data_IF_008683705422
#
_entry.id   IF_008683705422
#
_cell.length_a   1.000
_cell.length_b   1.000
_cell.length_c   1.000
_cell.angle_alpha   90.00
_cell.angle_beta   90.00
_cell.angle_gamma   90.00
#
_symmetry.space_group_name_H-M   'P 1'
#
loop_
_entity.id
_entity.type
_entity.pdbx_description
1 polymer ?
#
# COMPACT_ATOMS: atom_id res chain seq x y z
N UNK A 1 -10.45 -13.64 -23.83
CA UNK A 1 -11.09 -13.69 -22.74
C UNK A 1 -10.21 -13.32 -21.54
N UNK A 2 -9.34 -12.67 -21.21
CA UNK A 2 -8.47 -12.43 -20.64
C UNK A 2 -9.02 -12.99 -18.92
N UNK A 3 -8.06 -14.02 -18.66
CA UNK A 3 -8.32 -14.62 -17.62
C UNK A 3 -7.51 -13.70 -16.35
N UNK A 4 -8.38 -13.07 -15.82
CA UNK A 4 -7.90 -12.35 -14.10
C UNK A 4 -7.33 -13.01 -13.52
N UNK A 5 -6.17 -13.39 -13.08
CA UNK A 5 -5.15 -14.28 -12.68
C UNK A 5 -5.84 -13.33 -11.41
N UNK A 6 -5.54 -14.06 -10.11
CA UNK A 6 -5.51 -13.14 -9.00
C UNK A 6 -4.49 -12.35 -9.01
N UNK A 7 -4.62 -10.91 -8.69
CA UNK A 7 -3.59 -10.33 -8.93
C UNK A 7 -2.82 -10.26 -7.70
N UNK A 8 -1.06 -10.58 -8.21
CA UNK A 8 0.01 -11.31 -7.10
C UNK A 8 -0.35 -10.89 -5.74
N UNK A 9 -0.60 -9.31 -5.43
CA UNK A 9 -0.66 -8.86 -4.28
C UNK A 9 -1.99 -9.59 -3.08
N UNK A 10 -2.96 -10.16 -3.99
CA UNK A 10 -3.95 -10.70 -3.11
C UNK A 10 -4.01 -12.17 -2.78
N UNK A 11 -2.99 -12.92 -3.66
CA UNK A 11 -2.38 -14.32 -3.65
C UNK A 11 -1.67 -14.20 -2.24
N UNK A 12 -0.57 -13.29 -2.04
CA UNK A 12 0.63 -13.18 -0.97
C UNK A 12 -0.14 -12.45 0.27
N UNK A 13 -1.78 -12.24 -0.10
CA UNK A 13 -1.91 -11.69 1.34
C UNK A 13 -3.03 -12.92 2.08
N UNK A 14 -3.77 -13.47 0.77
CA UNK A 14 -4.39 -15.25 1.37
C UNK A 14 -3.03 -15.93 1.59
N UNK A 15 -2.20 -16.29 1.43
CA UNK A 15 -0.81 -16.91 1.14
C UNK A 15 -0.73 -16.90 3.19
N UNK A 16 -0.90 -15.86 3.72
CA UNK A 16 -0.61 -15.47 5.28
C UNK A 16 -1.29 -15.73 6.27
N UNK A 17 -2.58 -15.99 5.63
CA UNK A 17 -4.18 -16.21 6.00
C UNK A 17 -4.58 -17.56 7.07
N UNK A 18 -4.78 -17.29 8.24
CA UNK A 18 -5.34 -18.51 8.82
C UNK A 18 -6.27 -19.51 8.10
N UNK A 19 -6.22 -20.82 7.67
CA UNK A 19 -7.23 -20.97 7.17
C UNK A 19 -8.61 -20.88 7.38
N UNK A 20 -9.19 -20.60 8.53
CA UNK A 20 -10.37 -20.50 9.20
C UNK A 20 -10.93 -19.10 8.47
N UNK A 21 -10.16 -18.30 8.79
CA UNK A 21 -10.13 -16.88 8.31
C UNK A 21 -10.39 -16.49 6.99
N UNK A 22 -9.14 -17.43 6.27
CA UNK A 22 -9.28 -17.55 4.97
C UNK A 22 -11.32 -17.80 4.47
N UNK A 23 -11.54 -19.03 5.00
CA UNK A 23 -13.04 -20.04 4.84
C UNK A 23 -13.59 -18.92 4.79
N UNK A 24 -13.46 -18.07 6.25
CA UNK A 24 -14.38 -16.79 6.57
C UNK A 24 -14.91 -15.88 5.80
N UNK A 25 -13.69 -15.13 5.24
CA UNK A 25 -13.58 -13.99 4.26
C UNK A 25 -14.23 -14.27 2.92
N UNK A 26 -13.63 -15.57 2.22
CA UNK A 26 -14.36 -16.16 1.33
C UNK A 26 -15.65 -16.15 1.31
N UNK A 27 -16.54 -16.45 2.68
CA UNK A 27 -17.92 -16.74 2.62
C UNK A 27 -18.83 -15.47 2.27
N UNK A 28 -18.16 -14.84 3.00
CA UNK A 28 -18.38 -12.89 3.52
C UNK A 28 -18.51 -12.26 1.86
N UNK A 29 -17.20 -12.71 1.44
CA UNK A 29 -17.45 -11.49 0.03
C UNK A 29 -18.43 -12.93 -1.28
N UNK A 30 -18.35 -14.10 -0.76
CA UNK A 30 -19.32 -14.58 -1.90
C UNK A 30 -20.72 -13.94 -1.18
N UNK A 31 -20.89 -13.77 -0.57
CA UNK A 31 -22.67 -13.53 0.33
C UNK A 31 -22.59 -11.87 0.04
N UNK A 32 -21.95 -11.00 -0.28
CA UNK A 32 -21.14 -9.47 -0.73
C UNK A 32 -22.19 -9.16 -2.11
N UNK A 33 -21.43 -10.40 -3.25
CA UNK A 33 -21.54 -10.27 -4.51
C UNK A 33 -20.86 -8.90 -4.96
N UNK A 34 -21.35 -8.19 -5.49
CA UNK A 34 -21.81 -6.96 -6.02
C UNK A 34 -21.53 -5.45 -5.48
N UNK A 35 -22.14 -5.79 -3.75
CA UNK A 35 -22.30 -4.64 -3.16
C UNK A 35 -20.83 -4.34 -2.50
N UNK A 36 -20.57 -3.21 -3.62
CA UNK A 36 -19.54 -2.64 -3.05
C UNK A 36 -19.06 -2.19 -1.61
N UNK A 37 -20.23 -1.53 -0.85
CA UNK A 37 -20.14 -1.26 0.71
C UNK A 37 -20.15 -2.34 1.17
N UNK A 38 -20.62 -3.33 1.68
CA UNK A 38 -20.26 -5.20 2.26
C UNK A 38 -18.88 -5.10 1.64
N UNK A 39 -18.46 -5.42 0.49
CA UNK A 39 -17.06 -5.57 0.22
C UNK A 39 -16.25 -4.48 0.97
N UNK A 40 -16.09 -3.09 0.82
CA UNK A 40 -15.33 -2.41 1.69
C UNK A 40 -15.50 -3.19 3.04
N UNK A 41 -15.96 -3.19 3.81
CA UNK A 41 -16.28 -3.18 5.07
C UNK A 41 -15.92 -4.84 5.37
N UNK A 42 -15.74 -5.61 4.31
CA UNK A 42 -15.30 -6.89 4.55
C UNK A 42 -14.19 -6.89 5.03
N UNK A 43 -13.28 -5.98 3.72
CA UNK A 43 -11.94 -5.40 3.33
C UNK A 43 -11.33 -5.09 4.61
N UNK A 44 -12.23 -3.99 5.22
CA UNK A 44 -12.24 -3.17 6.51
C UNK A 44 -11.53 -4.03 7.40
N UNK A 45 -12.91 -5.06 7.99
CA UNK A 45 -12.43 -6.05 9.01
C UNK A 45 -11.11 -6.47 9.03
N UNK A 46 -11.25 -7.26 7.61
CA UNK A 46 -9.70 -7.98 7.56
C UNK A 46 -8.65 -7.38 7.81
N UNK A 47 -8.61 -6.12 7.25
CA UNK A 47 -7.68 -4.87 7.29
C UNK A 47 -6.76 -4.51 8.87
N UNK A 48 -7.92 -4.72 9.65
CA UNK A 48 -8.11 -4.11 11.49
C UNK A 48 -6.88 -5.45 11.96
N UNK A 49 -6.95 -6.98 11.54
CA UNK A 49 -6.60 -7.88 11.77
C UNK A 49 -5.30 -8.12 11.11
N UNK A 50 -4.76 -7.41 10.88
CA UNK A 50 -3.06 -7.46 10.23
C UNK A 50 -1.95 -7.22 11.37
N UNK A 51 -0.99 -7.73 11.84
CA UNK A 51 -0.14 -7.73 12.37
C UNK A 51 1.18 -8.16 11.91
N UNK A 52 2.09 -6.58 12.21
CA UNK A 52 3.61 -6.54 11.48
C UNK A 52 4.28 -7.29 12.33
N UNK A 53 4.89 -8.94 11.63
CA UNK A 53 5.65 -9.63 11.93
C UNK A 53 7.52 -9.36 12.55
N UNK A 54 7.64 -7.90 12.50
CA UNK A 54 9.09 -7.05 12.33
C UNK A 54 8.15 -5.48 12.75
N UNK A 55 9.51 -5.44 13.41
CA UNK A 55 9.04 -3.59 13.79
C UNK A 55 9.05 -2.57 12.11
N UNK A 56 8.07 -1.72 12.49
CA UNK A 56 7.61 -0.55 11.16
C UNK A 56 9.15 -0.14 10.23
N UNK A 57 10.25 -0.08 11.12
CA UNK A 57 11.28 0.65 10.74
C UNK A 57 12.15 -0.35 9.25
N UNK A 58 12.33 -2.05 9.78
CA UNK A 58 12.99 -2.82 9.06
C UNK A 58 11.71 -3.02 7.88
N UNK A 59 10.65 -2.67 7.69
CA UNK A 59 9.77 -3.09 6.51
C UNK A 59 9.42 -1.92 5.51
N UNK A 60 10.45 -2.50 4.31
CA UNK A 60 10.54 -1.33 2.81
C UNK A 60 9.86 -0.58 2.72
N UNK A 61 8.30 -0.08 2.91
CA UNK A 61 7.25 0.31 2.21
C UNK A 61 7.32 1.76 2.58
N UNK A 62 8.04 2.27 1.51
CA UNK A 62 8.02 3.85 1.21
C UNK A 62 8.39 4.21 -0.13
N UNK A 63 8.09 5.45 -0.27
CA UNK A 63 7.96 5.84 -1.72
C UNK A 63 9.61 6.29 -1.93
N UNK A 64 9.52 6.04 -3.73
CA UNK A 64 11.02 6.70 -4.20
C UNK A 64 10.57 7.48 -5.23
N UNK A 65 11.49 8.79 -5.59
CA UNK A 65 11.57 9.71 -6.76
C UNK A 65 12.85 9.36 -7.63
N UNK A 66 12.38 9.25 -8.95
CA UNK A 66 13.27 9.22 -10.25
C UNK A 66 13.33 10.71 -10.38
N UNK A 67 14.78 11.07 -9.71
CA UNK A 67 15.21 13.05 -9.47
C UNK A 67 15.30 13.14 -11.06
N UNK A 68 15.31 12.19 -11.69
CA UNK A 68 15.11 12.54 -13.38
C UNK A 68 14.13 13.05 -14.22
N UNK A 69 12.90 12.52 -13.74
CA UNK A 69 12.10 12.95 -13.93
C UNK A 69 11.01 13.92 -13.54
N UNK A 70 11.45 13.76 -12.10
CA UNK A 70 10.69 15.17 -11.17
C UNK A 70 11.12 16.08 -11.43
N UNK A 71 9.99 17.29 -11.87
CA UNK A 71 9.80 18.54 -11.96
C UNK A 71 10.01 19.34 -10.75
N UNK A 72 9.96 19.03 -9.85
CA UNK A 72 10.19 19.37 -8.53
C UNK A 72 8.60 20.38 -8.03
N UNK A 73 7.43 20.22 -8.47
CA UNK A 73 6.12 20.74 -8.64
C UNK A 73 5.56 20.68 -6.88
N UNK A 74 5.99 20.01 -6.04
CA UNK A 74 5.54 20.04 -4.45
C UNK A 74 4.29 19.35 -4.24
N UNK A 75 3.44 18.85 -5.25
CA UNK A 75 2.73 18.49 -5.62
C UNK A 75 2.30 16.91 -4.47
N UNK A 76 3.12 16.14 -4.25
CA UNK A 76 3.79 15.01 -3.33
C UNK A 76 3.84 16.07 -1.63
N UNK A 77 4.86 17.10 -1.41
CA UNK A 77 4.88 17.48 -0.32
C UNK A 77 3.62 18.12 0.40
N UNK A 78 3.06 18.97 -0.67
CA UNK A 78 1.39 19.31 -0.05
C UNK A 78 0.41 18.34 0.19
N UNK A 79 0.46 17.70 -0.50
CA UNK A 79 -0.68 16.56 -0.20
C UNK A 79 -0.05 15.11 0.75
N UNK A 80 0.86 15.12 1.38
CA UNK A 80 1.31 13.87 2.15
C UNK A 80 0.89 14.56 3.28
N UNK A 81 0.44 14.04 4.34
CA UNK A 81 0.23 14.68 5.54
C UNK A 81 0.56 14.00 6.58
N UNK A 82 1.97 13.30 6.26
CA UNK A 82 2.27 12.38 7.16
C UNK A 82 4.08 12.65 7.08
N UNK A 83 4.07 14.06 6.40
CA UNK A 83 5.13 14.78 6.29
C UNK A 83 6.55 13.84 5.83
N UNK A 84 6.27 12.81 4.75
CA UNK A 84 7.19 12.04 4.07
C UNK A 84 8.39 12.86 3.23
N UNK A 85 8.36 13.82 2.74
CA UNK A 85 8.98 14.82 2.05
C UNK A 85 9.72 16.14 2.45
N UNK A 86 10.70 16.22 2.01
CA UNK A 86 10.94 17.67 2.07
C UNK A 86 11.37 18.01 0.94
N UNK A 87 11.95 19.29 0.87
CA UNK A 87 12.73 20.11 -0.53
C UNK A 87 14.28 20.48 0.31
N UNK A 88 15.00 19.99 -0.71
CA UNK A 88 16.08 20.54 -0.43
C UNK A 88 17.03 21.37 -1.15
N UNK A 89 18.09 21.73 -0.40
CA UNK A 89 18.67 23.50 -0.44
C UNK A 89 18.42 23.79 -2.06
N UNK A 90 18.57 23.00 -2.94
CA UNK A 90 18.48 23.01 -4.98
C UNK A 90 17.40 22.96 -5.06
N UNK A 91 16.59 22.96 -4.28
CA UNK A 91 14.93 23.13 -4.74
C UNK A 91 14.53 21.31 -5.13
N UNK A 92 15.64 20.05 -4.84
CA UNK A 92 14.81 18.99 -4.84
C UNK A 92 13.91 18.65 -4.05
N UNK A 93 13.26 17.41 -4.41
CA UNK A 93 12.04 16.83 -3.56
C UNK A 93 12.70 15.52 -2.99
N UNK A 94 12.88 14.97 -1.70
CA UNK A 94 13.57 13.94 -0.94
C UNK A 94 12.55 13.36 -0.41
N UNK A 95 13.07 11.83 -0.14
CA UNK A 95 12.31 11.06 1.05
C UNK A 95 12.80 11.49 2.66
N UNK A 96 12.63 12.24 2.93
CA UNK A 96 13.50 12.34 4.32
C UNK A 96 12.65 11.31 5.43
N UNK A 97 11.57 11.31 5.37
CA UNK A 97 10.89 10.35 6.77
C UNK A 97 10.44 9.15 6.38
N UNK A 98 10.47 8.06 5.36
CA UNK A 98 10.22 7.22 4.82
C UNK A 98 9.42 6.36 6.04
N UNK A 99 9.65 6.21 7.23
CA UNK A 99 8.66 5.19 7.89
C UNK A 99 7.73 5.81 8.09
N UNK A 100 7.46 6.88 8.03
CA UNK A 100 6.20 7.82 8.73
C UNK A 100 5.20 7.30 7.37
N UNK A 101 5.39 6.91 6.34
CA UNK A 101 4.35 6.55 4.96
C UNK A 101 3.76 6.16 5.37
N UNK A 102 2.19 5.63 5.75
CA UNK A 102 1.06 4.53 5.68
C UNK A 102 1.59 3.49 4.83
N UNK A 103 1.67 2.43 5.53
CA UNK A 103 1.95 1.27 4.90
C UNK A 103 0.56 0.91 3.97
N UNK A 104 0.89 0.85 2.57
CA UNK A 104 0.05 0.39 1.67
C UNK A 104 -0.81 1.55 0.65
N UNK A 105 0.09 2.64 1.49
CA UNK A 105 -0.75 4.20 0.30
C UNK A 105 0.00 4.06 -0.57
N UNK A 106 -0.31 4.45 -1.54
CA UNK A 106 0.57 4.82 -2.45
C UNK A 106 -0.53 6.37 -3.40
N UNK A 107 -1.11 7.04 -2.64
CA UNK A 107 -1.73 7.94 -2.85
C UNK A 107 -1.00 9.05 -3.46
N UNK A 108 0.61 9.34 -3.05
CA UNK A 108 0.81 10.38 -3.91
C UNK A 108 1.69 9.62 -5.42
N UNK A 109 1.67 8.44 -5.50
CA UNK A 109 1.64 8.22 -6.55
C UNK A 109 1.45 8.42 -7.79
N UNK A 110 -0.17 8.28 -7.59
CA UNK A 110 -1.24 8.31 -8.96
C UNK A 110 -1.58 10.39 -8.75
N UNK A 111 -0.56 10.86 -8.29
CA UNK A 111 -1.06 11.92 -8.02
C UNK A 111 -0.09 13.15 -8.46
N UNK A 112 1.70 11.94 -8.68
CA UNK A 112 2.52 12.74 -9.43
C UNK A 112 2.46 12.75 -10.80
N UNK A 113 2.33 14.38 -11.65
CA UNK A 113 1.71 14.55 -12.84
C UNK A 113 3.23 13.89 -13.66
N UNK A 114 4.24 13.63 -13.51
CA UNK A 114 5.46 13.32 -14.12
C UNK A 114 5.65 11.53 -13.88
N UNK A 115 4.63 10.70 -12.70
CA UNK A 115 4.84 9.57 -12.85
C UNK A 115 6.13 9.29 -12.17
N UNK A 116 7.16 10.25 -11.37
CA UNK A 116 8.32 10.47 -10.72
C UNK A 116 8.42 9.69 -9.29
N UNK A 117 6.86 8.93 -9.29
CA UNK A 117 7.10 8.12 -7.97
C UNK A 117 6.60 6.96 -7.84
N UNK A 118 7.59 5.83 -7.13
CA UNK A 118 7.05 4.35 -7.07
C UNK A 118 7.08 4.10 -5.61
N UNK A 119 6.64 2.76 -5.61
CA UNK A 119 7.04 2.07 -4.28
C UNK A 119 7.05 0.45 -4.40
N UNK A 120 7.58 -0.35 -3.28
CA UNK A 120 7.84 -1.55 -3.93
C UNK A 120 6.67 -2.32 -3.91
N UNK A 121 6.67 -3.64 -4.59
CA UNK A 121 5.50 -4.26 -4.80
C UNK A 121 4.69 -4.88 -3.91
N UNK A 122 3.65 -4.38 -4.02
CA UNK A 122 2.67 -4.66 -2.82
C UNK A 122 2.56 -6.33 -2.02
N UNK A 123 2.83 -7.26 -3.03
CA UNK A 123 2.87 -8.26 -2.86
C UNK A 123 3.80 -8.58 -1.22
N UNK A 124 5.14 -7.94 -1.77
CA UNK A 124 6.41 -7.99 -1.07
C UNK A 124 6.07 -7.57 0.79
N UNK A 125 5.44 -6.44 0.59
CA UNK A 125 4.49 -6.16 1.67
C UNK A 125 4.28 -7.29 2.69
N UNK A 126 3.34 -7.83 1.99
CA UNK A 126 2.35 -9.50 2.69
C UNK A 126 3.48 -10.41 3.75
N UNK A 127 4.68 -10.42 3.05
CA UNK A 127 5.74 -11.24 4.10
C UNK A 127 5.60 -10.57 5.27
N UNK A 128 5.93 -9.46 5.69
CA UNK A 128 6.03 -8.83 6.93
C UNK A 128 4.33 -8.98 7.68
N UNK A 129 3.75 -9.69 7.29
CA UNK A 129 1.91 -9.64 7.56
C UNK A 129 1.92 -11.06 8.49
N UNK A 130 1.29 -10.92 9.32
CA UNK A 130 0.27 -12.06 9.87
C UNK A 130 -0.94 -11.51 10.06
N UNK A 131 -1.83 -12.95 10.30
CA UNK A 131 -3.37 -12.17 11.14
C UNK A 131 -3.75 -13.40 11.92
N UNK A 132 -4.35 -12.20 12.93
CA UNK A 132 -4.73 -12.65 14.29
C UNK A 132 -6.87 -12.87 14.07
#
# INVERSE_FOLDING_TARGET
MLKKSANSAAWAMMANMPTRLKAEVAIKMLLAGSDETKRREIMHSVSERRRLTVPRDEIPWHPSIDQLACKRCKICLNFCPKGVYSEDSDGSIVVTHPHECVMLCTGCEGRCPEGAISFPDRKDFYKYVYYV
#
